data_IF_759501559063
#
_entry.id   IF_759501559063
#
_cell.length_a   1.000
_cell.length_b   1.000
_cell.length_c   1.000
_cell.angle_alpha   90.00
_cell.angle_beta   90.00
_cell.angle_gamma   90.00
#
_symmetry.space_group_name_H-M   'P 1'
#
loop_
_entity.id
_entity.type
_entity.pdbx_description
1 polymer ?
#
# COMPACT_ATOMS: atom_id res chain seq x y z
N UNK A 1 20.64 18.47 -13.79
CA UNK A 1 19.45 17.89 -13.36
C UNK A 1 18.92 19.21 -13.70
N UNK A 2 17.96 19.88 -14.57
CA UNK A 2 17.34 20.87 -14.89
C UNK A 2 16.28 21.22 -14.16
N UNK A 3 15.89 22.09 -13.34
CA UNK A 3 14.68 22.53 -12.55
C UNK A 3 14.46 23.77 -13.33
N UNK A 4 12.72 24.07 -14.11
CA UNK A 4 12.52 24.94 -14.67
C UNK A 4 11.02 25.70 -13.63
N UNK A 5 11.30 26.42 -13.18
CA UNK A 5 9.92 26.90 -12.70
C UNK A 5 9.14 28.13 -12.80
N UNK A 6 7.26 27.92 -13.48
CA UNK A 6 7.08 28.90 -13.71
C UNK A 6 5.87 29.22 -12.45
N UNK A 7 6.12 30.98 -11.74
CA UNK A 7 5.51 31.46 -11.09
C UNK A 7 3.59 32.26 -11.73
N UNK A 8 2.69 31.35 -11.06
CA UNK A 8 1.79 31.74 -11.65
C UNK A 8 1.37 31.55 -12.94
N UNK A 9 1.33 30.64 -14.00
CA UNK A 9 1.41 30.05 -15.15
C UNK A 9 -0.30 30.58 -15.95
N UNK A 10 -0.06 30.86 -16.34
CA UNK A 10 -1.62 30.76 -17.36
C UNK A 10 -1.52 29.68 -17.74
N UNK A 11 -2.67 29.04 -18.27
CA UNK A 11 -3.03 27.74 -19.18
C UNK A 11 -2.45 27.27 -20.09
N UNK A 12 -2.39 28.63 -21.35
CA UNK A 12 -1.52 28.02 -22.05
C UNK A 12 0.27 27.78 -21.55
N UNK A 13 0.46 28.17 -21.05
CA UNK A 13 1.77 28.09 -20.06
C UNK A 13 2.23 26.72 -19.92
N UNK A 14 0.49 26.82 -18.72
CA UNK A 14 0.66 25.06 -18.12
C UNK A 14 0.62 24.08 -18.96
N UNK A 15 -0.02 24.16 -20.34
CA UNK A 15 -0.12 23.08 -21.51
C UNK A 15 1.22 23.21 -22.10
N UNK A 16 1.88 23.63 -22.33
CA UNK A 16 3.45 24.10 -22.90
C UNK A 16 4.08 23.72 -22.26
N UNK A 17 4.33 23.70 -20.85
CA UNK A 17 5.09 23.30 -19.59
C UNK A 17 5.14 21.84 -19.59
N UNK A 18 3.37 21.29 -19.67
CA UNK A 18 3.46 19.67 -19.33
C UNK A 18 3.61 19.04 -20.64
N UNK A 19 3.36 19.81 -22.02
CA UNK A 19 3.82 18.79 -23.24
C UNK A 19 5.22 18.76 -23.41
N UNK A 20 6.08 19.18 -22.94
CA UNK A 20 7.62 19.45 -22.93
C UNK A 20 8.13 18.57 -21.82
N UNK A 21 7.52 18.94 -20.42
CA UNK A 21 8.09 17.59 -19.66
C UNK A 21 7.82 16.55 -20.27
N UNK A 22 6.74 16.33 -20.60
CA UNK A 22 5.93 14.58 -21.11
C UNK A 22 6.97 14.19 -22.13
N UNK A 23 7.66 15.07 -22.87
CA UNK A 23 7.86 14.64 -24.10
C UNK A 23 9.48 14.48 -23.60
N UNK A 24 10.25 14.94 -22.88
CA UNK A 24 11.13 14.76 -22.15
C UNK A 24 11.62 13.89 -21.29
N UNK A 25 10.35 13.39 -20.86
CA UNK A 25 10.34 12.66 -19.48
C UNK A 25 10.78 13.00 -18.20
N UNK A 26 10.37 14.21 -18.08
CA UNK A 26 10.43 15.14 -16.77
C UNK A 26 9.43 15.00 -15.67
N UNK A 27 9.44 15.30 -14.64
CA UNK A 27 8.65 14.98 -13.45
C UNK A 27 7.88 16.45 -13.69
N UNK A 28 6.48 16.19 -13.63
CA UNK A 28 6.12 17.87 -13.38
C UNK A 28 4.82 17.89 -12.27
N UNK A 29 5.04 19.17 -11.40
CA UNK A 29 4.79 19.25 -10.27
C UNK A 29 3.62 20.49 -10.21
N UNK A 30 2.55 20.51 -9.66
CA UNK A 30 1.62 21.87 -10.07
C UNK A 30 1.38 22.22 -8.78
N UNK A 31 1.00 23.60 -8.11
CA UNK A 31 0.02 24.32 -7.07
C UNK A 31 -0.66 25.08 -7.47
N UNK A 32 -1.77 24.65 -7.59
CA UNK A 32 -3.14 25.17 -8.22
C UNK A 32 -4.46 24.74 -7.29
N UNK A 33 -5.32 26.06 -7.65
CA UNK A 33 -6.29 25.50 -7.11
C UNK A 33 -7.33 24.86 -8.51
N UNK A 34 -8.07 23.62 -8.56
CA UNK A 34 -8.26 22.90 -9.22
C UNK A 34 -9.12 21.97 -9.15
N UNK A 35 -10.14 21.48 -9.37
CA UNK A 35 -11.26 20.31 -9.24
C UNK A 35 -10.39 18.83 -9.90
N UNK A 36 -11.46 17.71 -9.63
CA UNK A 36 -10.78 16.66 -10.13
C UNK A 36 -11.88 15.51 -10.13
N UNK A 37 -11.78 15.13 -11.23
CA UNK A 37 -12.71 13.78 -11.71
C UNK A 37 -12.32 12.80 -11.64
N UNK A 38 -12.96 11.62 -11.29
CA UNK A 38 -12.14 9.84 -11.28
C UNK A 38 -13.68 9.15 -11.88
N UNK A 39 -13.15 8.66 -12.68
CA UNK A 39 -13.96 7.90 -13.69
C UNK A 39 -13.11 6.16 -13.82
N UNK A 40 -13.75 5.30 -13.55
CA UNK A 40 -13.06 3.50 -13.56
C UNK A 40 -14.26 2.66 -12.42
N UNK A 41 -13.62 1.52 -11.66
CA UNK A 41 -14.09 1.03 -11.06
C UNK A 41 -15.26 1.57 -10.23
N UNK A 42 -15.00 2.93 -9.86
CA UNK A 42 -15.77 3.99 -9.48
C UNK A 42 -16.26 5.14 -9.41
N UNK A 43 -16.92 6.18 -9.83
CA UNK A 43 -16.95 7.35 -9.67
C UNK A 43 -16.47 8.33 -8.77
N UNK A 44 -15.85 9.44 -9.09
CA UNK A 44 -15.87 10.48 -7.66
C UNK A 44 -15.47 11.91 -8.64
N UNK A 45 -15.93 12.87 -7.97
CA UNK A 45 -15.65 14.11 -8.02
C UNK A 45 -15.08 15.44 -6.53
N UNK A 46 -14.20 15.59 -6.88
CA UNK A 46 -13.70 16.46 -6.07
C UNK A 46 -13.68 18.00 -6.72
N UNK A 47 -14.37 18.39 -6.14
CA UNK A 47 -14.57 19.81 -5.98
C UNK A 47 -13.48 21.08 -6.19
N UNK A 48 -13.66 22.27 -6.09
CA UNK A 48 -12.32 23.72 -5.78
C UNK A 48 -11.66 23.10 -5.27
N UNK A 49 -10.48 23.34 -4.99
CA UNK A 49 -9.34 23.92 -4.13
C UNK A 49 -8.11 23.38 -4.70
N UNK A 50 -6.93 24.46 -3.21
CA UNK A 50 -5.63 24.12 -3.62
C UNK A 50 -4.88 22.71 -2.94
N UNK A 51 -4.26 22.17 -4.33
CA UNK A 51 -3.76 20.98 -4.17
C UNK A 51 -2.52 20.55 -4.46
N UNK A 52 -1.67 19.98 -4.53
CA UNK A 52 -0.65 20.24 -5.57
C UNK A 52 -0.90 18.35 -6.03
N UNK A 53 -0.57 18.84 -7.44
CA UNK A 53 -0.22 17.60 -8.55
C UNK A 53 0.51 17.13 -8.99
N UNK A 54 1.14 15.97 -8.99
CA UNK A 54 2.33 15.10 -9.30
C UNK A 54 2.27 14.30 -10.47
N UNK A 55 2.99 14.77 -12.15
CA UNK A 55 2.66 14.24 -12.73
C UNK A 55 4.06 13.36 -12.76
N UNK A 56 4.68 12.01 -12.94
CA UNK A 56 5.45 11.64 -13.50
C UNK A 56 5.87 10.77 -14.79
N UNK A 57 7.18 10.59 -15.34
CA UNK A 57 7.22 10.34 -16.78
C UNK A 57 6.20 8.60 -17.12
N UNK A 58 6.31 7.98 -15.80
CA UNK A 58 6.16 6.25 -15.97
C UNK A 58 4.18 6.13 -16.30
N UNK A 59 2.95 7.77 -16.52
CA UNK A 59 2.13 7.90 -16.35
C UNK A 59 1.60 7.88 -14.81
N UNK A 60 2.22 7.87 -13.80
CA UNK A 60 1.56 8.04 -12.68
C UNK A 60 1.31 9.19 -12.11
N UNK A 61 0.01 9.49 -12.25
CA UNK A 61 -0.67 11.00 -12.02
C UNK A 61 -1.14 11.26 -10.23
N UNK A 62 -1.06 11.86 -9.21
CA UNK A 62 -0.87 11.89 -7.87
C UNK A 62 -1.57 13.67 -7.49
N UNK A 63 -2.93 13.71 -6.68
CA UNK A 63 -3.47 14.90 -6.56
C UNK A 63 -3.45 14.84 -5.10
N UNK A 64 -2.94 15.37 -4.51
CA UNK A 64 -2.96 15.42 -2.73
C UNK A 64 -3.49 16.84 -2.52
N UNK A 65 -3.98 16.60 -1.23
CA UNK A 65 -5.07 17.82 -0.16
C UNK A 65 -3.38 17.99 0.41
N UNK A 66 -3.68 19.20 1.24
CA UNK A 66 -2.88 19.98 2.00
C UNK A 66 -2.50 18.99 3.13
N UNK A 67 -3.70 18.20 3.32
CA UNK A 67 -3.36 16.87 4.52
C UNK A 67 -3.80 15.32 4.14
N UNK A 68 -2.96 14.61 5.01
CA UNK A 68 -2.81 13.18 4.68
C UNK A 68 -1.86 13.12 3.81
N UNK A 69 -1.63 11.25 4.44
CA UNK A 69 0.01 11.27 3.31
C UNK A 69 -0.43 10.09 2.04
N UNK A 70 -1.96 10.00 1.66
CA UNK A 70 -2.05 9.73 0.42
C UNK A 70 -2.14 10.50 -0.37
N UNK A 71 -2.76 10.51 -1.57
CA UNK A 71 -3.84 11.13 -2.51
C UNK A 71 -4.73 11.12 -2.74
N UNK A 72 -5.73 11.85 -2.85
CA UNK A 72 -6.94 11.96 -2.89
C UNK A 72 -7.90 11.46 -3.52
N UNK A 73 -7.07 11.73 -5.24
CA UNK A 73 -7.17 10.67 -6.40
C UNK A 73 -5.84 10.65 -7.13
N UNK A 74 -5.41 9.36 -7.77
CA UNK A 74 -4.10 9.10 -8.42
C UNK A 74 -4.26 8.14 -9.60
N UNK A 75 -3.26 7.90 -10.47
CA UNK A 75 -3.15 6.67 -11.33
C UNK A 75 -2.09 6.37 -11.37
N UNK A 76 -1.67 4.67 -10.99
CA UNK A 76 -0.87 4.61 -11.50
C UNK A 76 -0.08 4.34 -12.46
N UNK A 77 1.37 4.22 -12.96
CA UNK A 77 2.12 4.08 -13.54
C UNK A 77 1.73 2.95 -14.55
N UNK A 78 2.11 2.98 -16.24
CA UNK A 78 1.75 2.18 -17.33
C UNK A 78 0.35 2.82 -17.95
N UNK A 79 0.07 3.93 -17.63
CA UNK A 79 -0.70 5.03 -18.12
C UNK A 79 -0.18 6.04 -19.09
N UNK A 80 -0.96 6.80 -19.07
CA UNK A 80 -0.49 8.30 -20.00
C UNK A 80 -0.93 9.54 -19.20
N UNK A 81 -0.20 10.56 -19.03
CA UNK A 81 -0.70 11.91 -18.37
C UNK A 81 -0.51 12.66 -19.56
N UNK A 82 -1.32 13.32 -20.25
CA UNK A 82 -1.86 14.12 -21.41
C UNK A 82 -2.54 15.96 -21.05
N UNK A 83 -1.79 17.12 -21.23
CA UNK A 83 -2.44 18.29 -21.07
C UNK A 83 -3.52 18.20 -22.11
N UNK A 84 -4.33 19.24 -21.98
CA UNK A 84 -5.44 19.73 -22.97
C UNK A 84 -5.98 21.10 -21.98
N UNK A 85 -6.28 21.62 -23.38
CA UNK A 85 -6.65 23.33 -22.88
C UNK A 85 -8.74 22.78 -22.99
N UNK A 86 -9.70 23.41 -22.35
CA UNK A 86 -10.72 23.03 -22.13
C UNK A 86 -11.71 23.60 -23.65
N UNK A 87 -12.49 23.14 -23.60
CA UNK A 87 -13.40 24.14 -24.96
C UNK A 87 -14.69 24.73 -24.46
N UNK A 88 -14.44 24.97 -23.14
CA UNK A 88 -15.23 26.09 -22.42
C UNK A 88 -15.34 25.79 -20.77
N UNK A 89 -15.77 26.96 -20.24
CA UNK A 89 -16.10 26.37 -18.32
C UNK A 89 -14.63 26.45 -17.62
N UNK A 90 -14.64 27.78 -17.03
CA UNK A 90 -13.55 27.46 -15.72
C UNK A 90 -13.99 26.07 -14.46
N UNK A 91 -15.13 26.16 -13.65
CA UNK A 91 -15.37 25.07 -13.29
C UNK A 91 -16.77 24.25 -13.41
N UNK A 92 -16.34 22.91 -13.39
CA UNK A 92 -18.15 22.40 -13.68
C UNK A 92 -19.11 22.70 -12.98
N UNK A 93 -20.36 23.54 -13.45
CA UNK A 93 -20.98 23.73 -12.96
C UNK A 93 -21.75 25.42 -12.95
N UNK A 94 -20.80 26.12 -13.36
CA UNK A 94 -20.82 27.43 -13.63
C UNK A 94 -22.12 27.49 -14.75
N UNK A 95 -23.18 28.44 -14.22
CA UNK A 95 -24.28 28.52 -15.14
C UNK A 95 -24.20 28.81 -16.46
N UNK A 96 -24.59 28.51 -17.73
CA UNK A 96 -24.53 28.67 -18.86
C UNK A 96 -25.01 29.86 -19.15
N UNK A 97 -25.19 31.00 -18.59
CA UNK A 97 -25.42 32.32 -18.75
C UNK A 97 -24.80 33.34 -19.25
N UNK A 98 -23.75 32.86 -19.87
CA UNK A 98 -22.28 34.03 -20.08
C UNK A 98 -22.52 33.58 -21.52
N UNK A 99 -22.77 34.37 -22.43
CA UNK A 99 -22.84 34.83 -24.10
C UNK A 99 -21.52 35.20 -24.49
N UNK A 100 -20.54 35.34 -23.46
CA UNK A 100 -18.89 35.30 -23.70
C UNK A 100 -17.84 34.33 -23.97
N UNK A 101 -16.78 34.40 -24.35
CA UNK A 101 -15.61 33.60 -23.89
C UNK A 101 -15.40 33.24 -22.72
N UNK A 102 -15.47 31.77 -22.67
CA UNK A 102 -15.58 31.64 -21.25
C UNK A 102 -13.92 31.11 -21.09
N UNK A 103 -13.38 31.81 -19.65
CA UNK A 103 -12.15 31.74 -19.63
C UNK A 103 -11.45 30.05 -19.76
N UNK A 104 -10.81 29.58 -20.66
CA UNK A 104 -10.82 28.13 -20.75
C UNK A 104 -9.23 27.64 -19.69
N UNK A 105 -9.16 26.90 -19.41
CA UNK A 105 -8.62 26.22 -18.23
C UNK A 105 -7.19 24.49 -18.37
N UNK A 106 -6.13 24.75 -18.26
CA UNK A 106 -5.50 23.73 -18.16
C UNK A 106 -5.88 22.73 -17.47
N UNK A 107 -6.04 21.17 -18.51
CA UNK A 107 -6.41 20.52 -17.79
C UNK A 107 -5.10 19.14 -17.91
N UNK A 108 -5.04 18.47 -17.07
CA UNK A 108 -3.92 17.41 -16.81
C UNK A 108 -5.44 15.80 -17.05
N UNK A 109 -5.03 15.22 -17.78
CA UNK A 109 -5.64 13.92 -17.96
C UNK A 109 -4.80 12.40 -18.06
N UNK A 110 -5.09 11.73 -16.68
CA UNK A 110 -4.22 10.98 -16.36
C UNK A 110 -5.26 9.60 -17.20
N UNK A 111 -4.73 8.79 -18.20
CA UNK A 111 -5.71 7.35 -18.45
C UNK A 111 -5.13 6.09 -18.66
N UNK A 112 -5.36 4.66 -18.31
CA UNK A 112 -4.84 3.50 -18.54
C UNK A 112 -6.49 2.85 -19.16
N UNK A 113 -6.08 1.56 -19.87
CA UNK A 113 -7.01 0.91 -20.41
C UNK A 113 -7.28 -0.64 -20.04
N UNK A 114 -6.61 -1.19 -18.63
CA UNK A 114 -6.55 -2.10 -18.47
C UNK A 114 -6.31 -1.98 -16.89
N UNK A 115 -7.56 -1.87 -16.15
CA UNK A 115 -8.97 -1.65 -16.36
C UNK A 115 -9.12 0.26 -17.14
N UNK A 116 -9.88 -0.01 -17.82
CA UNK A 116 -9.85 0.93 -18.21
C UNK A 116 -10.55 2.17 -17.34
N UNK A 117 -9.44 3.41 -16.45
CA UNK A 117 -9.56 4.52 -15.87
C UNK A 117 -9.34 5.74 -16.17
N UNK A 118 -9.88 6.92 -15.82
CA UNK A 118 -9.19 8.36 -16.41
C UNK A 118 -9.59 9.48 -14.58
N UNK A 119 -8.69 10.31 -14.21
CA UNK A 119 -8.45 10.91 -13.20
C UNK A 119 -8.01 12.08 -14.22
N UNK A 120 -8.98 13.05 -14.33
CA UNK A 120 -9.10 14.69 -14.94
C UNK A 120 -8.98 15.20 -13.64
N UNK A 121 -7.59 16.15 -13.88
CA UNK A 121 -7.56 17.59 -13.23
C UNK A 121 -7.88 18.69 -13.60
N UNK A 122 -8.66 19.76 -13.10
CA UNK A 122 -8.74 20.85 -14.24
C UNK A 122 -8.26 22.12 -13.16
N UNK A 123 -7.39 22.90 -13.84
CA UNK A 123 -6.30 23.54 -13.28
C UNK A 123 -7.28 24.95 -13.16
N UNK A 124 -8.09 25.34 -12.61
CA UNK A 124 -8.81 26.75 -12.31
C UNK A 124 -7.51 28.30 -12.23
N UNK A 125 -6.65 28.16 -11.10
CA UNK A 125 -5.73 28.88 -11.05
C UNK A 125 -4.12 28.05 -10.22
N UNK A 126 -3.26 28.59 -11.84
CA UNK A 126 -2.14 27.79 -11.02
C UNK A 126 -1.53 28.51 -10.30
N UNK A 127 -0.80 28.45 -9.03
CA UNK A 127 -0.07 29.34 -8.39
C UNK A 127 1.62 29.10 -8.90
N UNK A 128 1.83 27.50 -8.70
CA UNK A 128 3.11 27.55 -9.31
C UNK A 128 3.47 26.61 -10.59
N UNK A 129 4.47 26.21 -11.03
CA UNK A 129 4.92 24.87 -11.83
C UNK A 129 6.35 24.82 -11.87
N UNK A 130 6.54 23.96 -11.61
CA UNK A 130 7.68 23.23 -11.74
C UNK A 130 8.08 21.77 -12.63
N UNK A 131 8.95 21.94 -13.82
CA UNK A 131 9.53 20.46 -14.20
C UNK A 131 10.75 20.82 -13.58
N UNK A 132 10.84 19.17 -13.69
CA UNK A 132 12.21 18.59 -12.96
C UNK A 132 12.39 17.37 -13.52
N UNK A 133 13.73 17.54 -14.39
CA UNK A 133 14.19 16.58 -15.14
C UNK A 133 14.93 15.51 -14.10
N UNK A 134 14.50 14.85 -13.25
CA UNK A 134 14.87 13.65 -12.30
C UNK A 134 15.75 12.63 -12.93
N UNK A 135 16.87 12.54 -12.23
CA UNK A 135 17.50 11.16 -12.10
C UNK A 135 17.80 10.36 -11.56
N UNK A 136 17.38 9.35 -10.94
CA UNK A 136 17.23 8.42 -10.55
C UNK A 136 17.86 7.12 -10.48
N UNK A 137 18.80 6.49 -9.67
CA UNK A 137 19.89 4.91 -10.13
C UNK A 137 20.12 4.70 -8.82
N UNK A 138 19.52 4.80 -7.01
CA UNK A 138 19.87 4.23 -6.18
C UNK A 138 18.23 3.03 -6.40
N UNK A 139 18.88 1.89 -5.55
CA UNK A 139 17.65 0.88 -5.25
C UNK A 139 17.09 1.18 -4.21
N UNK A 140 15.78 1.70 -4.42
CA UNK A 140 15.06 1.70 -2.51
C UNK A 140 15.54 -0.18 -1.95
N UNK A 141 16.20 0.17 -0.37
CA UNK A 141 17.29 -0.87 0.43
C UNK A 141 16.11 -0.31 1.68
N UNK A 142 14.97 -1.70 1.49
CA UNK A 142 13.89 -1.97 3.10
C UNK A 142 14.76 -2.50 3.93
N UNK A 143 15.27 -2.46 5.23
CA UNK A 143 15.82 -3.33 6.17
C UNK A 143 14.73 -3.74 7.12
N UNK A 144 14.64 -4.97 7.13
CA UNK A 144 13.54 -5.10 8.51
C UNK A 144 12.02 -5.71 8.30
N UNK A 145 11.95 -6.46 6.91
CA UNK A 145 10.97 -6.49 6.02
C UNK A 145 10.39 -8.40 6.81
N UNK A 146 8.64 -7.97 6.60
CA UNK A 146 8.29 -9.58 7.26
C UNK A 146 8.75 -10.68 6.77
N UNK A 147 9.10 -10.57 5.23
CA UNK A 147 10.18 -11.85 4.47
C UNK A 147 10.90 -12.19 5.35
N UNK A 148 11.72 -10.71 6.31
CA UNK A 148 13.79 -10.93 6.21
C UNK A 148 13.19 -11.77 7.71
N UNK A 149 12.16 -11.09 8.94
CA UNK A 149 11.31 -11.62 10.20
C UNK A 149 11.47 -13.51 10.19
N UNK A 150 10.94 -13.66 9.08
CA UNK A 150 10.37 -15.14 8.05
C UNK A 150 11.51 -15.84 8.10
N UNK A 151 12.03 -15.49 7.53
CA UNK A 151 13.29 -16.35 7.24
C UNK A 151 14.60 -16.42 8.34
N UNK A 152 14.29 -15.21 9.23
CA UNK A 152 15.16 -15.50 10.85
C UNK A 152 14.51 -16.76 11.46
N UNK A 153 13.25 -16.56 11.59
CA UNK A 153 12.71 -17.41 12.17
C UNK A 153 12.58 -18.70 11.99
N UNK A 154 12.73 -19.23 10.17
CA UNK A 154 13.09 -20.37 10.45
C UNK A 154 13.77 -20.99 10.31
N UNK A 155 15.33 -20.33 10.01
CA UNK A 155 17.31 -20.80 10.60
C UNK A 155 17.26 -20.74 11.84
N UNK A 156 15.99 -19.96 12.83
CA UNK A 156 16.52 -19.83 14.09
C UNK A 156 14.99 -20.12 15.31
N UNK A 157 14.39 -21.19 15.42
CA UNK A 157 12.95 -21.55 14.89
C UNK A 157 13.07 -21.38 16.83
N UNK A 158 14.38 -21.50 17.83
CA UNK A 158 14.80 -21.83 18.82
C UNK A 158 14.73 -19.93 19.76
N UNK A 159 14.47 -19.25 18.74
CA UNK A 159 14.23 -17.67 19.28
C UNK A 159 12.68 -17.56 19.78
N UNK A 160 11.87 -18.37 19.70
CA UNK A 160 10.41 -18.41 19.84
C UNK A 160 10.20 -19.21 21.05
N UNK A 161 10.86 -20.52 21.02
CA UNK A 161 10.73 -21.61 21.76
C UNK A 161 11.73 -22.85 21.82
N UNK A 162 12.27 -22.91 23.06
CA UNK A 162 13.27 -23.65 23.12
C UNK A 162 12.74 -25.21 22.37
N UNK A 163 13.60 -26.03 21.31
CA UNK A 163 12.95 -27.43 20.62
C UNK A 163 11.67 -27.64 19.48
N UNK A 164 11.56 -25.82 19.28
CA UNK A 164 10.23 -25.96 18.48
C UNK A 164 11.02 -25.72 17.07
N UNK A 165 10.20 -26.77 16.21
CA UNK A 165 10.58 -27.08 14.98
C UNK A 165 9.69 -26.48 13.29
N UNK A 166 10.35 -26.11 12.87
CA UNK A 166 9.25 -25.76 11.53
C UNK A 166 8.82 -26.66 11.02
N UNK A 167 7.62 -26.83 10.59
CA UNK A 167 7.50 -27.70 9.30
C UNK A 167 6.84 -27.50 8.10
N UNK A 168 6.39 -26.13 8.38
CA UNK A 168 5.56 -25.41 6.93
C UNK A 168 5.83 -24.13 7.32
N UNK A 169 6.52 -23.33 6.26
CA UNK A 169 5.99 -21.89 6.06
C UNK A 169 4.94 -21.46 4.68
N UNK A 170 4.31 -20.45 5.31
CA UNK A 170 3.25 -20.30 4.30
C UNK A 170 1.92 -21.44 3.96
N UNK A 171 1.65 -21.77 5.03
CA UNK A 171 0.56 -22.99 5.09
C UNK A 171 -0.41 -22.56 4.37
N UNK A 172 -0.67 -23.04 3.52
CA UNK A 172 -2.27 -22.45 2.57
C UNK A 172 -3.44 -22.90 3.64
N UNK A 173 -4.75 -22.17 3.59
CA UNK A 173 -5.50 -22.77 4.44
C UNK A 173 -6.91 -21.97 3.70
N UNK A 174 -8.05 -22.60 3.92
CA UNK A 174 -9.43 -21.56 3.51
C UNK A 174 -9.84 -20.35 3.50
N UNK A 175 -9.31 -19.98 4.69
CA UNK A 175 -9.10 -18.69 5.10
C UNK A 175 -7.92 -17.44 4.96
N UNK A 176 -7.07 -17.87 4.38
CA UNK A 176 -5.91 -17.55 4.22
C UNK A 176 -3.97 -18.25 4.31
N UNK A 177 -3.18 -17.46 4.16
CA UNK A 177 -1.76 -18.60 4.95
C UNK A 177 -1.55 -18.09 6.60
N UNK A 178 -1.09 -19.43 6.61
CA UNK A 178 -0.76 -19.44 8.17
C UNK A 178 0.96 -19.23 8.01
N UNK A 179 1.53 -18.26 9.03
CA UNK A 179 2.91 -18.04 8.36
C UNK A 179 3.98 -19.05 8.90
N UNK A 180 3.72 -19.49 9.96
CA UNK A 180 4.03 -20.84 10.69
C UNK A 180 3.59 -22.35 10.67
N UNK A 181 3.94 -23.41 10.45
CA UNK A 181 3.19 -24.73 11.24
C UNK A 181 4.04 -25.30 11.55
N UNK A 182 4.55 -25.15 13.00
CA UNK A 182 5.19 -26.05 13.69
C UNK A 182 4.73 -26.89 14.60
N UNK A 183 6.19 -27.49 15.03
CA UNK A 183 5.66 -28.68 16.18
C UNK A 183 6.51 -27.97 17.55
N UNK A 184 6.31 -28.69 18.71
CA UNK A 184 7.14 -28.19 19.89
C UNK A 184 8.28 -29.26 19.90
N UNK A 185 8.80 -29.33 20.89
CA UNK A 185 10.12 -30.27 21.47
C UNK A 185 9.56 -32.09 22.30
N UNK A 186 7.90 -32.34 22.27
CA UNK A 186 6.84 -32.78 22.77
C UNK A 186 6.03 -33.34 21.55
N UNK A 187 6.57 -32.90 20.40
CA UNK A 187 5.53 -32.96 19.01
C UNK A 187 4.23 -32.50 18.66
N UNK A 188 3.68 -31.52 19.70
CA UNK A 188 2.57 -30.49 20.19
C UNK A 188 2.57 -29.74 18.31
N UNK A 189 1.40 -30.14 17.77
CA UNK A 189 1.35 -28.81 16.93
C UNK A 189 1.11 -27.63 17.12
N UNK A 190 1.97 -26.52 16.59
CA UNK A 190 1.75 -24.55 16.88
C UNK A 190 1.38 -24.24 15.59
N UNK A 191 1.11 -23.28 15.84
CA UNK A 191 0.04 -22.43 14.77
C UNK A 191 0.74 -21.15 15.45
N UNK A 192 1.89 -20.59 14.30
CA UNK A 192 2.65 -19.25 14.76
C UNK A 192 2.08 -18.51 13.14
N UNK A 193 1.85 -17.19 14.03
CA UNK A 193 1.26 -15.91 13.65
C UNK A 193 2.35 -14.58 14.00
N UNK A 194 2.89 -14.45 12.91
CA UNK A 194 4.16 -13.39 13.12
C UNK A 194 4.01 -11.67 12.53
N UNK A 195 4.40 -11.13 13.19
CA UNK A 195 4.08 -9.52 12.95
C UNK A 195 4.96 -8.28 13.46
N UNK A 196 5.36 -7.40 12.15
CA UNK A 196 6.42 -6.27 12.45
C UNK A 196 6.10 -5.36 13.31
N UNK A 197 4.64 -5.20 13.99
CA UNK A 197 4.37 -4.15 14.59
C UNK A 197 4.02 -4.52 15.71
N UNK A 198 3.94 -3.48 16.96
CA UNK A 198 2.83 -4.02 17.78
C UNK A 198 1.56 -4.89 17.46
N UNK A 199 1.31 -5.98 18.82
CA UNK A 199 0.16 -6.97 17.93
C UNK A 199 -1.07 -5.85 18.51
N UNK A 200 -1.96 -6.54 17.81
CA UNK A 200 -3.34 -5.96 17.85
C UNK A 200 -4.49 -6.88 17.85
N UNK A 201 -5.43 -6.48 18.20
CA UNK A 201 -6.97 -7.30 18.59
C UNK A 201 -7.33 -8.05 17.32
N UNK A 202 -6.81 -7.34 15.72
CA UNK A 202 -7.02 -8.30 14.86
C UNK A 202 -6.47 -9.46 14.46
N UNK A 203 -4.83 -9.37 14.98
CA UNK A 203 -3.99 -10.36 14.93
C UNK A 203 -4.32 -11.39 15.83
N UNK A 204 -4.55 -11.38 17.03
CA UNK A 204 -5.26 -12.47 17.89
C UNK A 204 -6.93 -12.97 17.26
N UNK A 205 -7.49 -12.14 16.57
CA UNK A 205 -8.66 -12.73 16.42
C UNK A 205 -8.09 -13.58 14.33
N UNK A 206 -6.90 -13.35 14.05
CA UNK A 206 -6.38 -13.99 13.62
C UNK A 206 -5.57 -15.48 13.21
N UNK A 207 -4.86 -15.43 14.20
CA UNK A 207 -4.13 -16.42 14.83
C UNK A 207 -5.21 -17.88 15.41
N UNK A 208 -6.65 -17.03 15.99
CA UNK A 208 -7.28 -17.47 16.67
C UNK A 208 -8.21 -18.56 15.79
N UNK A 209 -8.37 -17.92 14.26
CA UNK A 209 -9.20 -18.04 13.73
C UNK A 209 -8.44 -19.87 13.00
N UNK A 210 -7.17 -19.35 12.48
CA UNK A 210 -5.75 -20.66 12.54
C UNK A 210 -5.99 -21.95 13.27
N UNK A 211 -6.01 -21.21 14.74
CA UNK A 211 -6.05 -22.57 15.52
C UNK A 211 -6.68 -23.67 15.47
N UNK A 212 -8.10 -23.18 15.51
CA UNK A 212 -9.89 -23.68 15.55
C UNK A 212 -9.87 -24.22 13.86
N UNK A 213 -9.26 -23.70 12.72
CA UNK A 213 -9.51 -24.27 10.89
C UNK A 213 -8.67 -26.06 11.90
N UNK A 214 -7.35 -25.62 12.14
CA UNK A 214 -6.77 -26.73 12.39
C UNK A 214 -7.17 -27.90 13.31
N UNK A 215 -7.95 -27.43 14.35
CA UNK A 215 -8.50 -28.23 15.28
C UNK A 215 -10.24 -29.04 14.49
N UNK A 216 -10.67 -28.27 13.36
CA UNK A 216 -11.53 -28.94 12.72
C UNK A 216 -11.28 -29.53 11.26
N UNK A 217 -10.29 -29.51 10.93
CA UNK A 217 -9.43 -30.45 10.21
C UNK A 217 -8.91 -31.50 10.35
N UNK A 218 -8.38 -31.83 11.60
CA UNK A 218 -7.65 -32.85 12.21
C UNK A 218 -8.82 -33.66 12.89
N UNK A 219 -10.17 -32.69 13.33
CA UNK A 219 -11.49 -33.77 13.84
C UNK A 219 -12.21 -34.11 12.69
N UNK A 220 -11.82 -34.06 11.57
CA UNK A 220 -12.60 -34.66 10.03
C UNK A 220 -11.95 -35.99 9.81
N UNK A 221 -13.16 -37.35 9.75
CA UNK A 221 -12.80 -38.86 9.66
C UNK A 221 -12.42 -38.86 8.25
N UNK A 222 -11.68 -37.67 6.63
CA UNK A 222 -11.43 -38.19 5.83
C UNK A 222 -10.22 -37.60 5.32
N UNK A 223 -9.49 -38.14 6.50
CA UNK A 223 -7.74 -37.77 6.35
C UNK A 223 -7.76 -38.85 7.21
N UNK A 224 -7.00 -40.07 6.29
CA UNK A 224 -6.98 -41.76 6.85
C UNK A 224 -5.70 -41.63 7.85
N UNK A 225 -5.64 -41.29 9.30
CA UNK A 225 -5.22 -41.05 10.34
C UNK A 225 -5.70 -41.43 11.67
N UNK A 226 -5.07 -42.38 12.35
CA UNK A 226 -5.26 -43.03 13.59
C UNK A 226 -6.66 -42.24 14.55
N UNK A 227 -7.14 -43.37 14.96
CA UNK A 227 -8.50 -42.71 16.56
C UNK A 227 -7.61 -41.60 17.20
N UNK A 228 -8.66 -40.44 17.17
CA UNK A 228 -8.88 -39.34 18.51
C UNK A 228 -7.40 -39.70 19.48
N UNK A 229 -6.45 -38.99 19.62
CA UNK A 229 -6.35 -38.44 20.73
C UNK A 229 -6.63 -36.91 20.24
N UNK A 230 -7.45 -35.79 21.59
CA UNK A 230 -6.96 -34.75 21.34
C UNK A 230 -5.56 -34.22 21.23
N UNK A 231 -5.24 -34.06 20.49
CA UNK A 231 -3.84 -33.40 19.90
C UNK A 231 -4.23 -31.99 19.94
N UNK A 232 -4.00 -30.80 21.25
CA UNK A 232 -4.25 -29.99 21.93
C UNK A 232 -3.55 -29.55 21.10
N UNK A 233 -3.82 -28.45 20.23
CA UNK A 233 -2.87 -27.26 18.80
C UNK A 233 -2.73 -25.67 19.73
N UNK A 234 -1.07 -25.46 19.95
CA UNK A 234 -0.87 -23.93 20.63
C UNK A 234 -0.90 -23.11 19.59
N UNK A 235 -1.30 -21.84 19.80
CA UNK A 235 -1.00 -20.88 18.88
C UNK A 235 -0.35 -19.63 19.69
N UNK A 236 0.12 -19.27 18.56
CA UNK A 236 2.02 -18.65 19.23
C UNK A 236 1.42 -17.29 18.31
N UNK A 237 1.36 -16.33 19.35
CA UNK A 237 1.43 -14.93 18.87
C UNK A 237 2.40 -14.14 18.37
N UNK A 238 3.29 -13.77 17.80
CA UNK A 238 5.15 -13.19 17.56
C UNK A 238 4.86 -11.73 17.21
N UNK A 239 5.20 -10.73 18.31
CA UNK A 239 5.82 -9.72 17.79
C UNK A 239 6.47 -8.72 18.97
N UNK A 240 7.15 -7.60 18.10
CA UNK A 240 7.71 -6.60 18.96
C UNK A 240 7.24 -6.12 20.66
N UNK A 241 6.10 -5.98 20.35
CA UNK A 241 4.94 -6.26 21.78
C UNK A 241 3.90 -5.87 21.63
N UNK A 242 3.12 -6.03 22.74
CA UNK A 242 1.69 -6.42 22.89
C UNK A 242 0.65 -5.14 23.71
N UNK A 243 -0.18 -5.14 23.55
CA UNK A 243 -0.92 -4.55 24.57
C UNK A 243 -1.33 -5.07 25.32
N UNK A 244 -1.77 -4.55 27.16
CA UNK A 244 -2.11 -5.49 28.16
C UNK A 244 -3.63 -6.04 27.60
N UNK A 245 -4.33 -5.57 26.68
CA UNK A 245 -5.71 -6.04 26.05
C UNK A 245 -5.29 -6.97 24.95
N UNK A 246 -4.33 -6.94 24.72
CA UNK A 246 -3.68 -8.11 23.39
C UNK A 246 -3.45 -9.48 24.25
N UNK A 247 -2.52 -9.07 25.25
CA UNK A 247 -2.01 -10.51 26.41
C UNK A 247 -2.97 -10.91 27.20
N UNK A 248 -4.16 -10.07 27.44
CA UNK A 248 -5.05 -10.56 28.12
C UNK A 248 -6.33 -11.03 27.17
N UNK A 249 -6.68 -10.84 26.13
CA UNK A 249 -6.91 -11.63 24.54
C UNK A 249 -6.46 -13.19 24.54
N UNK A 250 -5.20 -13.40 24.16
CA UNK A 250 -4.30 -14.39 24.26
C UNK A 250 -4.75 -15.25 25.40
N UNK A 251 -4.50 -15.03 26.26
CA UNK A 251 -4.52 -16.01 27.78
C UNK A 251 -5.60 -16.35 27.79
N UNK A 252 -6.88 -15.58 27.73
CA UNK A 252 -8.20 -16.13 28.24
C UNK A 252 -8.76 -16.92 26.91
N UNK A 253 -7.85 -17.12 25.80
CA UNK A 253 -8.51 -18.21 24.86
C UNK A 253 -7.23 -18.96 24.67
N UNK A 254 -6.58 -19.12 25.77
CA UNK A 254 -5.17 -20.39 25.67
C UNK A 254 -4.42 -20.06 24.36
N UNK A 255 -4.03 -19.08 23.76
CA UNK A 255 -3.34 -18.64 23.00
C UNK A 255 -1.68 -18.23 24.06
N UNK A 256 -0.52 -18.07 22.73
CA UNK A 256 0.82 -17.35 23.66
C UNK A 256 1.11 -16.29 22.84
N UNK A 257 2.29 -15.81 23.42
CA UNK A 257 2.00 -14.18 23.18
C UNK A 257 4.15 -14.39 23.49
N UNK A 258 4.84 -14.20 22.69
CA UNK A 258 6.06 -14.11 22.21
C UNK A 258 7.04 -12.75 21.53
N UNK A 259 7.48 -12.19 22.47
CA UNK A 259 8.14 -10.59 21.76
C UNK A 259 9.41 -10.95 21.18
N UNK A 260 9.22 -10.80 20.21
CA UNK A 260 10.56 -10.71 19.14
C UNK A 260 10.91 -9.50 18.83
N UNK A 261 11.56 -8.86 19.49
CA UNK A 261 12.03 -7.44 19.25
C UNK A 261 13.13 -6.67 17.82
N UNK A 262 12.91 -5.94 17.34
CA UNK A 262 13.45 -5.47 15.89
C UNK A 262 15.40 -5.99 15.86
N UNK A 263 14.70 -7.28 15.09
CA UNK A 263 15.95 -7.58 14.66
C UNK A 263 17.16 -6.69 14.43
N UNK A 264 18.43 -6.77 15.04
CA UNK A 264 19.92 -6.66 15.37
C UNK A 264 20.56 -7.17 13.53
N UNK A 265 19.99 -6.26 12.53
CA UNK A 265 20.32 -6.88 11.12
C UNK A 265 21.58 -6.55 11.14
N UNK A 266 22.72 -6.99 11.13
CA UNK A 266 24.25 -6.60 10.79
C UNK A 266 24.24 -7.91 9.82
N UNK A 267 23.10 -8.85 9.40
CA UNK A 267 22.82 -10.07 8.21
C UNK A 267 22.46 -9.19 7.08
N UNK A 268 23.46 -9.55 6.40
CA UNK A 268 23.83 -9.14 4.94
C UNK A 268 22.61 -9.96 3.78
N UNK A 269 21.99 -9.05 3.23
CA UNK A 269 21.38 -9.93 2.13
C UNK A 269 20.11 -9.02 1.62
N UNK A 270 20.14 -7.77 0.95
CA UNK A 270 19.13 -6.89 0.25
C UNK A 270 18.53 -7.43 -0.50
N UNK A 271 17.13 -7.30 -0.25
CA UNK A 271 15.92 -8.06 -0.93
C UNK A 271 15.27 -6.55 -1.80
N UNK A 272 15.13 -6.39 -3.06
CA UNK A 272 14.23 -5.58 -3.78
C UNK A 272 12.94 -5.97 -3.37
N UNK A 273 12.49 -4.84 -2.71
CA UNK A 273 11.00 -4.60 -2.01
C UNK A 273 10.19 -3.74 -3.48
N UNK A 274 9.37 -4.57 -3.92
CA UNK A 274 8.44 -3.29 -5.00
C UNK A 274 7.02 -2.81 -4.49
N UNK A 275 7.10 -1.52 -4.75
CA UNK A 275 6.12 -0.78 -4.81
C UNK A 275 4.65 -0.82 -3.95
N UNK A 276 4.35 -1.90 -4.31
CA UNK A 276 2.83 -2.99 -4.43
C UNK A 276 2.55 -3.18 -2.73
N UNK A 277 3.76 -3.44 -1.63
CA UNK A 277 3.23 -3.41 -0.53
C UNK A 277 3.05 -2.30 0.29
N UNK A 278 2.52 -1.50 -0.21
CA UNK A 278 2.17 0.11 0.73
C UNK A 278 0.42 0.19 0.90
#
# INVERSE_FOLDING_TARGET
MVVEQLDAPDPEEVIEAAKAAFRDGAMLTVQARCEGEYEGRTSGYLGPGDRILVAKPDGTFLVHQPTGHKPVNWMPGGGTVSPRLSEGGAARGAAEESSGDEPRVAVLLARRTNPSERVEARILDAHGLTRFDASDGASYEESGTEAEMHEYIEQNPAVLEEGLRIVEHERETKYGFIDFFARDADGVPVVVEVKRIQATLNHFDQLQRYVSLYEESEASPRGGGVTAGNEEVRGLLVAPSASERVRRALRDNDLEFVELGEFGTDAKGATEAKLTDF
#
